data_IF_304848948534
#
_entry.id   IF_304848948534
#
_cell.length_a   1.000
_cell.length_b   1.000
_cell.length_c   1.000
_cell.angle_alpha   90.00
_cell.angle_beta   90.00
_cell.angle_gamma   90.00
#
_symmetry.space_group_name_H-M   'P 1'
#
loop_
_entity.id
_entity.type
_entity.pdbx_description
1 polymer ?
#
# COMPACT_ATOMS: atom_id res chain seq x y z
N UNK A 1 -3.93 15.59 14.30
CA UNK A 1 -2.62 15.95 13.63
C UNK A 1 -1.48 15.74 13.88
N UNK A 2 -0.54 16.30 14.57
CA UNK A 2 0.86 16.71 15.24
C UNK A 2 1.61 15.27 15.16
N UNK A 3 1.37 14.17 15.84
CA UNK A 3 2.01 13.25 15.96
C UNK A 3 1.85 12.47 14.72
N UNK A 4 1.00 12.07 14.09
CA UNK A 4 0.31 11.74 12.49
C UNK A 4 1.69 12.13 11.97
N UNK A 5 2.15 13.30 11.47
CA UNK A 5 3.03 13.83 10.85
C UNK A 5 4.31 13.48 11.32
N UNK A 6 4.76 13.92 12.49
CA UNK A 6 5.84 13.58 13.34
C UNK A 6 6.17 11.95 12.94
N UNK A 7 5.08 11.22 13.49
CA UNK A 7 5.76 9.53 13.07
C UNK A 7 6.20 9.14 11.21
N UNK A 8 5.33 9.78 10.45
CA UNK A 8 5.26 9.84 9.25
C UNK A 8 6.96 10.26 8.72
N UNK A 9 6.87 11.26 9.26
CA UNK A 9 8.62 12.55 8.95
C UNK A 9 9.61 11.57 9.52
N UNK A 10 9.49 10.44 10.41
CA UNK A 10 10.41 9.92 11.50
C UNK A 10 10.56 8.56 10.28
N UNK A 11 9.76 7.67 10.00
CA UNK A 11 9.71 6.70 9.09
C UNK A 11 10.41 6.86 7.45
N UNK A 12 10.01 8.11 7.09
CA UNK A 12 10.60 8.46 5.86
C UNK A 12 12.43 9.05 5.89
N UNK A 13 12.24 9.64 6.79
CA UNK A 13 13.80 9.60 6.77
C UNK A 13 14.26 8.21 7.36
N UNK A 14 13.90 7.73 8.18
CA UNK A 14 14.48 6.29 8.76
C UNK A 14 15.20 5.37 7.39
N UNK A 15 14.38 5.83 6.84
CA UNK A 15 14.20 4.45 4.97
C UNK A 15 15.33 5.34 4.38
N UNK A 16 15.39 6.77 4.63
CA UNK A 16 16.73 7.51 3.89
C UNK A 16 17.96 7.25 4.19
N UNK A 17 17.83 7.27 5.41
CA UNK A 17 19.14 6.62 6.63
C UNK A 17 19.47 5.59 6.49
N UNK A 18 19.24 4.31 6.62
CA UNK A 18 19.12 3.31 6.25
C UNK A 18 19.82 2.83 4.38
N UNK A 19 19.06 3.43 3.82
CA UNK A 19 19.54 3.81 2.25
C UNK A 19 21.08 3.99 1.90
N UNK A 20 21.33 5.35 2.84
CA UNK A 20 22.76 6.22 2.78
C UNK A 20 23.51 5.51 3.79
N UNK A 21 23.15 4.63 4.85
CA UNK A 21 24.28 3.54 5.37
C UNK A 21 24.60 2.35 4.83
N UNK A 22 23.72 2.11 3.62
CA UNK A 22 24.09 0.72 2.87
C UNK A 22 23.28 -0.07 3.54
N UNK A 23 22.54 -0.12 4.57
CA UNK A 23 21.87 -0.92 5.61
C UNK A 23 20.79 -1.88 4.76
N UNK A 24 20.12 -1.16 3.57
CA UNK A 24 18.99 -1.85 2.98
C UNK A 24 18.91 -1.55 1.51
N UNK A 25 18.98 -2.34 0.55
CA UNK A 25 19.11 -1.68 -0.83
C UNK A 25 17.91 -0.98 -1.38
N UNK A 26 18.20 -0.23 -2.16
CA UNK A 26 17.16 0.92 -2.57
C UNK A 26 15.41 0.61 -2.39
N UNK A 27 15.64 -1.15 -3.17
CA UNK A 27 14.18 -1.28 -2.90
C UNK A 27 13.64 -1.93 -1.31
N UNK A 28 14.62 -2.62 -1.07
CA UNK A 28 13.79 -2.72 0.68
C UNK A 28 13.92 -1.55 1.56
N UNK A 29 14.52 -0.06 1.01
CA UNK A 29 14.71 0.34 1.59
C UNK A 29 12.83 1.48 1.59
N UNK A 30 12.87 1.54 0.07
CA UNK A 30 10.97 1.71 -0.30
C UNK A 30 10.01 0.69 -0.09
N UNK A 31 10.23 -0.41 -0.47
CA UNK A 31 9.17 -1.01 0.47
C UNK A 31 9.06 -1.28 2.02
N UNK A 32 10.33 -1.04 2.74
CA UNK A 32 10.37 0.04 4.20
C UNK A 32 9.35 0.72 4.32
N UNK A 33 9.67 1.89 3.99
CA UNK A 33 8.63 3.21 4.35
C UNK A 33 7.24 2.50 3.56
N UNK A 34 7.03 2.18 2.85
CA UNK A 34 6.13 1.87 1.72
C UNK A 34 5.01 0.37 3.42
N UNK A 35 5.29 -0.48 3.86
CA UNK A 35 5.14 -1.41 4.60
C UNK A 35 4.80 -0.40 5.74
N UNK A 36 5.78 0.42 6.61
CA UNK A 36 5.09 0.92 7.53
C UNK A 36 4.62 2.18 7.99
N UNK A 37 5.09 3.08 6.82
CA UNK A 37 4.30 4.42 6.57
C UNK A 37 3.42 4.19 6.47
N UNK A 38 2.98 3.10 4.84
CA UNK A 38 1.23 2.76 4.85
C UNK A 38 0.81 2.05 6.30
N UNK A 39 1.16 1.11 7.02
CA UNK A 39 0.66 0.61 8.23
C UNK A 39 0.37 1.98 9.26
N UNK A 40 0.90 2.31 9.41
CA UNK A 40 1.10 3.70 10.26
C UNK A 40 -0.37 5.22 9.74
N UNK A 41 -0.46 5.02 8.32
CA UNK A 41 -1.22 5.61 7.53
C UNK A 41 -3.20 4.90 7.58
N UNK A 42 -2.67 4.01 7.80
CA UNK A 42 -3.82 2.92 7.99
C UNK A 42 -4.74 2.88 9.22
N UNK A 43 -3.78 3.74 10.10
CA UNK A 43 -4.45 3.70 11.45
C UNK A 43 -4.26 5.35 11.76
N UNK A 44 -4.03 6.23 10.37
CA UNK A 44 -4.75 7.97 11.13
C UNK A 44 -6.28 7.65 11.35
N UNK A 45 -7.33 7.01 10.56
CA UNK A 45 -8.65 7.46 10.97
C UNK A 45 -8.83 7.19 12.08
N UNK A 46 -8.52 6.81 13.25
CA UNK A 46 -8.52 6.16 14.98
C UNK A 46 -7.48 7.63 15.88
N UNK A 47 -6.94 8.15 15.36
CA UNK A 47 -6.01 9.70 16.02
C UNK A 47 -6.70 10.94 15.27
N UNK A 48 -6.69 11.37 13.76
CA UNK A 48 -7.49 12.55 13.42
C UNK A 48 -8.38 11.90 12.46
N UNK A 49 -9.18 13.54 12.25
CA UNK A 49 -10.33 13.27 11.42
C UNK A 49 -9.97 13.20 9.69
N UNK A 50 -10.87 12.72 8.84
CA UNK A 50 -10.65 12.71 7.93
C UNK A 50 -10.51 13.87 7.16
N UNK A 51 -10.60 15.51 7.27
CA UNK A 51 -10.38 16.12 6.05
C UNK A 51 -8.80 16.50 6.57
N UNK A 52 -8.14 16.17 7.74
CA UNK A 52 -7.00 16.12 8.29
C UNK A 52 -6.20 14.98 7.15
N UNK A 53 -6.50 13.72 7.09
CA UNK A 53 -6.55 12.81 6.57
C UNK A 53 -5.94 13.29 4.95
N UNK A 54 -7.36 13.82 4.59
CA UNK A 54 -7.38 14.21 3.01
C UNK A 54 -6.40 15.50 2.57
N UNK A 55 -6.10 16.45 3.77
CA UNK A 55 -4.97 17.19 3.43
C UNK A 55 -3.70 16.77 4.09
N UNK A 56 -3.24 15.97 4.49
CA UNK A 56 -2.00 15.28 4.71
C UNK A 56 -1.54 14.22 3.43
N UNK A 57 -2.75 13.53 2.80
CA UNK A 57 -2.57 12.83 1.88
C UNK A 57 -2.33 13.70 0.53
N UNK A 58 -3.11 14.92 0.47
CA UNK A 58 -2.74 16.17 -0.36
C UNK A 58 -1.09 16.64 -0.73
N UNK A 59 -0.87 16.67 0.72
CA UNK A 59 0.32 17.44 0.73
C UNK A 59 1.73 16.73 0.49
N UNK A 60 1.54 15.07 0.90
CA UNK A 60 2.12 13.94 0.53
C UNK A 60 2.06 13.61 -0.76
N UNK A 61 0.97 13.87 -1.52
CA UNK A 61 0.93 13.80 -3.00
C UNK A 61 1.88 15.00 -3.60
N UNK A 62 1.78 15.74 -3.15
CA UNK A 62 2.45 17.16 -3.51
C UNK A 62 3.56 17.01 -3.65
N UNK A 63 4.57 16.15 -2.45
CA UNK A 63 5.92 16.25 -1.93
C UNK A 63 6.26 15.45 -2.68
N UNK A 64 5.18 14.21 -3.16
CA UNK A 64 5.82 12.96 -4.17
C UNK A 64 6.17 13.31 -5.03
N UNK A 65 5.32 14.24 -5.97
CA UNK A 65 5.02 15.01 -7.21
C UNK A 65 6.64 15.99 -7.44
N UNK A 66 6.80 16.67 -6.67
CA UNK A 66 8.13 17.08 -6.36
C UNK A 66 9.16 16.36 -6.11
N UNK A 67 9.10 15.80 -5.73
CA UNK A 67 10.53 14.39 -5.26
C UNK A 67 10.49 13.91 -6.42
N UNK A 68 9.30 13.66 -7.28
CA UNK A 68 10.09 13.10 -8.65
C UNK A 68 10.49 13.82 -9.45
N UNK A 69 9.94 15.33 -9.50
CA UNK A 69 10.91 16.20 -10.56
C UNK A 69 11.96 16.35 -10.11
N UNK A 70 12.24 16.75 -9.04
CA UNK A 70 13.48 16.94 -8.19
C UNK A 70 14.73 15.86 -7.54
N UNK A 71 14.22 14.63 -8.12
CA UNK A 71 15.17 13.49 -7.49
C UNK A 71 15.24 13.65 -6.43
N UNK A 72 14.37 14.17 -5.27
CA UNK A 72 15.16 14.39 -3.59
C UNK A 72 15.20 12.97 -3.04
N UNK A 73 14.46 12.92 -2.84
CA UNK A 73 14.84 11.25 -2.25
C UNK A 73 15.08 9.89 -3.39
N UNK A 74 17.04 10.17 -3.25
CA UNK A 74 17.51 8.51 -3.50
C UNK A 74 17.41 7.40 -3.43
N UNK A 75 16.94 6.85 -2.50
CA UNK A 75 16.35 5.69 -2.05
C UNK A 75 15.19 5.12 -3.03
N UNK A 76 14.25 6.36 -3.34
CA UNK A 76 13.32 5.95 -4.13
C UNK A 76 13.27 6.09 -5.21
N UNK A 77 14.27 7.34 -5.96
CA UNK A 77 14.36 7.08 -7.19
C UNK A 77 15.59 6.21 -8.12
N UNK A 78 16.49 5.83 -6.80
CA UNK A 78 17.33 5.05 -7.98
C UNK A 78 17.13 3.60 -7.84
N UNK A 79 16.34 3.29 -7.91
CA UNK A 79 15.50 1.90 -9.05
C UNK A 79 15.40 1.95 -10.73
N UNK A 80 16.13 1.13 -11.31
CA UNK A 80 16.08 1.13 -12.70
C UNK A 80 14.88 1.09 -13.40
N UNK A 81 13.80 0.64 -12.37
CA UNK A 81 12.34 0.67 -12.97
C UNK A 81 11.63 2.17 -13.27
N UNK A 82 11.43 2.52 -14.45
CA UNK A 82 10.44 3.73 -14.10
C UNK A 82 8.87 3.11 -13.46
N UNK A 83 8.79 3.56 -12.36
CA UNK A 83 7.48 3.40 -12.21
C UNK A 83 6.65 4.82 -11.52
N UNK A 84 5.59 4.89 -10.97
CA UNK A 84 4.60 6.08 -10.69
C UNK A 84 3.98 5.95 -9.21
N UNK A 85 4.30 4.53 -9.03
CA UNK A 85 3.88 4.21 -7.43
C UNK A 85 3.76 5.25 -6.35
N UNK A 86 5.46 5.66 -6.22
CA UNK A 86 5.73 6.47 -5.11
C UNK A 86 4.28 7.91 -5.10
N UNK A 87 4.05 8.54 -5.76
CA UNK A 87 2.34 9.78 -6.59
C UNK A 87 1.47 8.78 -6.65
N UNK A 88 0.87 7.70 -7.02
CA UNK A 88 -0.35 6.87 -6.92
C UNK A 88 -0.92 6.41 -5.44
N UNK A 89 0.37 6.05 -4.80
CA UNK A 89 0.22 5.63 -2.92
C UNK A 89 -0.58 6.85 -2.50
N UNK A 90 -0.14 8.43 -1.91
CA UNK A 90 -0.80 8.80 -1.58
C UNK A 90 -1.75 9.20 -2.61
N UNK A 91 -2.08 9.34 -3.72
CA UNK A 91 -3.08 9.62 -4.48
C UNK A 91 -4.72 8.40 -4.19
N UNK A 92 -4.17 7.43 -3.95
CA UNK A 92 -4.92 5.98 -3.54
C UNK A 92 -5.66 6.22 -2.69
N UNK A 93 -4.63 7.05 -1.46
CA UNK A 93 -5.33 6.86 0.05
C UNK A 93 -5.99 8.57 -0.24
N UNK A 94 -5.27 9.02 -0.66
CA UNK A 94 -6.58 10.50 -1.12
C UNK A 94 -7.87 9.78 -1.46
N UNK A 95 -8.37 9.43 -3.14
CA UNK A 95 -9.50 9.12 -3.28
C UNK A 95 -10.30 8.34 -2.15
N UNK A 96 -9.18 7.32 -1.45
CA UNK A 96 -9.75 6.40 -0.76
C UNK A 96 -10.66 7.04 0.66
N UNK A 97 -10.24 7.75 1.23
CA UNK A 97 -10.78 8.94 1.88
C UNK A 97 -11.72 9.99 1.60
N UNK A 98 -12.09 9.95 0.31
CA UNK A 98 -13.06 10.58 -0.10
C UNK A 98 -14.46 9.26 -0.39
N UNK A 99 -13.84 8.21 -0.95
CA UNK A 99 -14.79 7.59 -0.82
C UNK A 99 -15.92 6.86 0.43
N UNK A 100 -14.79 6.66 1.49
CA UNK A 100 -15.73 6.46 2.83
C UNK A 100 -14.48 7.04 3.94
N UNK A 101 -15.49 7.76 5.18
CA UNK A 101 -15.25 7.71 6.19
C UNK A 101 -15.52 6.99 7.46
N UNK A 102 -15.37 5.56 7.20
CA UNK A 102 -15.41 4.57 8.11
C UNK A 102 -14.19 4.51 8.44
N UNK A 103 -13.39 4.66 9.85
CA UNK A 103 -12.25 4.02 9.86
C UNK A 103 -11.69 2.57 9.82
N UNK A 104 -12.29 1.91 9.80
CA UNK A 104 -12.35 0.05 9.69
C UNK A 104 -12.22 0.10 8.28
N UNK A 105 -13.04 0.62 7.55
CA UNK A 105 -13.13 0.36 6.13
C UNK A 105 -11.73 1.11 5.01
N UNK A 106 -11.37 2.22 6.05
CA UNK A 106 -10.03 2.88 5.27
C UNK A 106 -8.71 2.15 5.66
N UNK A 107 -8.71 1.76 7.02
CA UNK A 107 -7.71 0.80 7.79
C UNK A 107 -7.91 -0.43 6.69
N UNK A 108 -8.54 -1.10 6.56
CA UNK A 108 -8.37 -2.25 6.05
C UNK A 108 -8.30 -2.10 4.48
N UNK A 109 -8.76 -1.31 4.04
CA UNK A 109 -8.38 -0.18 2.79
C UNK A 109 -6.81 0.03 2.53
N UNK A 110 -5.94 0.55 3.29
CA UNK A 110 -5.09 0.93 3.41
C UNK A 110 -3.88 -0.22 3.38
N UNK A 111 -4.35 -1.49 5.22
CA UNK A 111 -3.58 -2.30 5.01
C UNK A 111 -3.33 -3.18 4.09
N UNK A 112 -4.02 -3.08 3.18
CA UNK A 112 -4.15 -4.22 2.17
C UNK A 112 -3.23 -3.66 1.16
N UNK A 113 -3.32 -2.29 0.69
CA UNK A 113 -2.09 -1.46 -0.06
C UNK A 113 -0.54 -1.36 0.68
N UNK A 114 -0.72 -1.82 1.91
CA UNK A 114 0.58 -0.93 2.40
C UNK A 114 1.33 -2.86 2.79
N UNK A 115 0.34 -3.27 3.32
CA UNK A 115 0.90 -4.85 3.78
C UNK A 115 0.84 -6.13 2.62
N UNK A 116 -0.08 -6.35 2.00
CA UNK A 116 -0.30 -7.14 0.90
C UNK A 116 0.31 -7.14 0.05
N UNK A 117 0.83 -5.57 -0.88
CA UNK A 117 1.09 -5.40 -1.57
C UNK A 117 2.80 -5.56 -1.79
N UNK A 118 3.33 -4.71 -0.69
CA UNK A 118 4.53 -4.81 0.01
C UNK A 118 5.23 -6.02 0.58
N UNK A 119 4.84 -6.92 1.16
CA UNK A 119 5.35 -8.34 1.42
C UNK A 119 5.10 -9.40 -0.20
N UNK A 120 4.01 -9.04 -0.88
CA UNK A 120 4.10 -9.47 -2.23
C UNK A 120 5.56 -9.18 -3.27
N UNK A 121 5.48 -7.88 -2.80
CA UNK A 121 7.22 -7.63 -3.91
C UNK A 121 8.09 -8.28 -2.96
N UNK A 122 8.85 -7.79 -1.64
CA UNK A 122 9.45 -8.32 -0.63
C UNK A 122 10.09 -9.88 -1.28
N UNK A 123 9.03 -10.68 -1.12
CA UNK A 123 8.74 -12.55 -1.33
C UNK A 123 8.79 -12.37 -2.64
N UNK A 124 8.19 -11.86 -3.48
CA UNK A 124 8.74 -12.35 -4.70
C UNK A 124 9.81 -11.82 -5.60
N UNK A 125 10.68 -10.93 -4.92
CA UNK A 125 11.84 -10.76 -5.18
C UNK A 125 12.70 -11.35 -4.58
N UNK A 126 12.47 -11.77 -3.68
CA UNK A 126 13.97 -12.95 -3.05
C UNK A 126 14.06 -13.43 -3.22
N UNK A 127 12.59 -14.51 -2.88
CA UNK A 127 12.29 -15.67 -3.87
C UNK A 127 11.41 -16.41 -5.00
N UNK A 128 10.58 -15.47 -5.07
CA UNK A 128 9.84 -15.91 -6.68
C UNK A 128 10.36 -15.76 -7.88
N UNK A 129 11.64 -15.58 -8.02
CA UNK A 129 12.67 -15.37 -9.39
C UNK A 129 12.73 -16.40 -10.37
N UNK A 130 12.90 -17.61 -9.71
CA UNK A 130 12.27 -18.88 -10.69
C UNK A 130 11.41 -19.40 -11.18
N UNK A 131 9.92 -18.76 -10.57
CA UNK A 131 9.20 -18.91 -10.78
C UNK A 131 7.81 -17.32 -11.46
N UNK A 132 8.87 -16.64 -12.09
CA UNK A 132 8.66 -15.23 -12.76
C UNK A 132 8.15 -15.07 -14.19
N UNK A 133 6.85 -14.32 -14.43
CA UNK A 133 6.07 -13.92 -15.61
C UNK A 133 5.59 -12.69 -15.59
N UNK A 134 5.57 -12.65 -17.11
CA UNK A 134 5.60 -10.93 -17.33
C UNK A 134 4.14 -10.93 -17.69
N UNK A 135 3.51 -9.46 -17.38
CA UNK A 135 2.32 -8.99 -17.33
C UNK A 135 3.29 -7.32 -18.27
N UNK A 136 3.21 -7.55 -19.35
CA UNK A 136 3.82 -6.63 -20.61
C UNK A 136 5.00 -6.48 -19.96
N UNK A 137 5.57 -4.96 -19.57
CA UNK A 137 6.86 -5.17 -19.68
C UNK A 137 7.59 -5.12 -18.12
N UNK A 138 6.97 -5.56 -17.20
CA UNK A 138 6.88 -5.99 -15.86
C UNK A 138 7.09 -7.28 -15.74
N UNK A 139 8.05 -7.85 -14.77
CA UNK A 139 8.66 -9.40 -14.13
C UNK A 139 7.71 -9.32 -12.97
N UNK A 140 6.62 -10.14 -12.74
CA UNK A 140 6.08 -10.80 -11.97
C UNK A 140 6.14 -12.14 -11.14
N UNK A 141 5.75 -12.76 -10.35
CA UNK A 141 6.33 -13.95 -9.92
C UNK A 141 4.92 -14.74 -9.00
N UNK A 142 4.90 -16.21 -9.36
CA UNK A 142 3.44 -16.89 -8.63
C UNK A 142 3.90 -17.01 -6.87
N UNK A 143 5.24 -16.95 -6.39
CA UNK A 143 5.19 -16.40 -5.00
C UNK A 143 4.88 -15.25 -4.52
N UNK A 144 5.05 -14.41 -5.50
CA UNK A 144 4.36 -13.05 -5.34
C UNK A 144 3.06 -12.87 -5.12
N UNK A 145 2.29 -13.52 -5.98
CA UNK A 145 0.77 -13.25 -6.12
C UNK A 145 0.15 -14.42 -5.05
N UNK A 146 1.02 -15.27 -4.82
CA UNK A 146 0.29 -16.29 -3.50
C UNK A 146 0.44 -15.22 -2.16
N UNK A 147 1.48 -14.65 -2.07
CA UNK A 147 1.70 -14.05 -0.86
C UNK A 147 0.98 -12.36 -0.67
N UNK A 148 0.55 -11.99 -1.78
CA UNK A 148 -0.62 -11.29 -1.90
C UNK A 148 -1.85 -11.79 -1.52
N UNK A 149 -2.43 -12.95 -2.14
CA UNK A 149 -3.70 -13.87 -1.71
C UNK A 149 -3.57 -13.63 -0.24
N UNK A 150 -3.05 -14.38 -0.04
CA UNK A 150 -2.48 -15.57 1.68
C UNK A 150 -2.94 -13.64 3.07
N UNK A 151 -1.64 -13.10 2.29
CA UNK A 151 -1.81 -11.24 3.23
C UNK A 151 -3.07 -10.85 3.27
N UNK A 152 -3.81 -10.61 1.60
CA UNK A 152 -5.33 -10.64 1.55
C UNK A 152 -6.28 -10.68 2.59
N UNK A 153 -6.09 -11.92 2.23
CA UNK A 153 -7.33 -13.19 3.21
C UNK A 153 -6.78 -12.87 4.61
N UNK A 154 -5.31 -12.86 5.28
CA UNK A 154 -5.30 -12.59 6.17
C UNK A 154 -5.66 -10.93 7.35
N UNK A 155 -5.65 -10.40 6.39
CA UNK A 155 -5.93 -8.91 6.05
C UNK A 155 -7.90 -8.76 6.66
N UNK A 156 -8.24 -9.20 5.65
CA UNK A 156 -9.98 -9.48 5.66
C UNK A 156 -10.08 -9.74 6.82
N UNK A 157 -9.58 -11.32 6.93
CA UNK A 157 -10.30 -12.21 8.16
C UNK A 157 -9.96 -11.30 9.45
N UNK A 158 -9.36 -10.71 9.54
CA UNK A 158 -9.17 -9.65 10.72
C UNK A 158 -10.07 -8.39 10.60
N UNK A 159 -9.98 -8.37 9.84
CA UNK A 159 -11.59 -6.97 9.31
C UNK A 159 -12.43 -7.90 9.84
N UNK A 160 -12.72 -8.93 9.43
CA UNK A 160 -14.02 -9.55 9.84
C UNK A 160 -14.56 -9.70 10.70
N UNK A 161 -13.19 -10.24 11.62
CA UNK A 161 -13.61 -10.65 13.47
C UNK A 161 -13.68 -9.40 14.08
N UNK A 162 -12.70 -7.96 14.00
CA UNK A 162 -13.06 -7.17 14.37
C UNK A 162 -14.09 -6.08 14.22
N UNK A 163 -14.72 -6.18 12.91
CA UNK A 163 -16.10 -5.47 12.78
C UNK A 163 -17.30 -5.38 13.97
N UNK A 164 -17.30 -6.93 14.03
CA UNK A 164 -18.61 -7.43 15.02
C UNK A 164 -19.66 -7.97 13.77
N UNK A 165 -19.19 -7.65 12.47
CA UNK A 165 -20.20 -7.80 11.69
C UNK A 165 -19.61 -9.62 10.65
N UNK A 166 -19.75 -10.42 11.33
CA UNK A 166 -19.04 -11.65 10.60
C UNK A 166 -19.64 -12.07 9.64
N UNK A 167 -20.81 -12.07 10.09
CA UNK A 167 -22.04 -13.05 9.29
C UNK A 167 -22.22 -12.01 7.92
N UNK A 168 -22.64 -10.67 8.02
CA UNK A 168 -22.55 -9.78 6.82
C UNK A 168 -20.98 -10.00 5.64
N UNK A 169 -19.92 -10.10 6.28
CA UNK A 169 -19.08 -10.13 5.75
C UNK A 169 -18.50 -11.56 5.47
N UNK A 170 -18.85 -12.58 5.16
CA UNK A 170 -18.24 -13.92 5.62
C UNK A 170 -17.60 -14.16 4.11
N UNK A 171 -18.28 -13.64 2.93
CA UNK A 171 -18.89 -13.48 1.77
C UNK A 171 -17.22 -12.98 0.89
N UNK A 172 -16.84 -11.73 1.77
CA UNK A 172 -15.30 -11.42 1.50
C UNK A 172 -14.16 -11.85 1.87
N UNK A 173 -14.69 -13.02 2.42
CA UNK A 173 -13.15 -13.89 2.96
C UNK A 173 -12.46 -14.10 1.92
N UNK A 174 -13.69 -14.72 0.72
CA UNK A 174 -13.08 -15.39 -0.32
C UNK A 174 -13.07 -14.35 -1.63
N UNK A 175 -13.82 -13.58 -1.52
CA UNK A 175 -14.28 -12.70 -3.04
C UNK A 175 -13.18 -11.56 -2.71
N UNK A 176 -12.99 -11.29 -1.50
CA UNK A 176 -11.73 -10.28 -1.73
C UNK A 176 -10.42 -10.26 -2.03
N UNK A 177 -10.00 -11.70 -1.56
CA UNK A 177 -8.38 -11.70 -1.80
C UNK A 177 -8.20 -12.33 -3.48
N UNK A 178 -9.66 -13.00 -3.98
CA UNK A 178 -9.26 -13.13 -5.16
C UNK A 178 -9.68 -12.11 -6.23
N UNK A 179 -10.01 -11.07 -5.99
CA UNK A 179 -10.36 -9.98 -6.86
C UNK A 179 -9.32 -8.88 -6.62
N UNK A 180 -8.72 -9.13 -5.43
CA UNK A 180 -7.34 -7.95 -5.35
C UNK A 180 -6.07 -8.79 -5.84
N UNK A 181 -5.82 -9.77 -5.44
CA UNK A 181 -5.16 -10.49 -6.47
C UNK A 181 -4.94 -10.41 -8.07
N UNK A 182 -5.99 -10.29 -8.87
CA UNK A 182 -5.85 -10.28 -9.74
C UNK A 182 -5.78 -8.71 -9.76
N UNK A 183 -6.90 -7.90 -9.22
CA UNK A 183 -6.31 -6.50 -9.77
C UNK A 183 -4.57 -5.83 -9.28
N UNK A 184 -4.06 -6.86 -8.09
CA UNK A 184 -2.46 -6.54 -8.31
C UNK A 184 -1.75 -7.00 -9.26
N UNK A 185 -2.09 -8.53 -9.98
CA UNK A 185 -1.50 -9.11 -11.02
C UNK A 185 -1.23 -8.18 -12.22
N UNK A 186 -2.55 -8.12 -12.78
CA UNK A 186 -3.12 -7.20 -13.88
C UNK A 186 -2.33 -5.47 -14.12
N UNK A 187 -2.24 -4.99 -12.61
CA UNK A 187 -1.74 -3.70 -12.96
C UNK A 187 -0.20 -3.70 -12.88
N UNK A 188 0.25 -2.66 -13.63
CA UNK A 188 1.51 -1.99 -13.54
C UNK A 188 1.71 -0.83 -13.38
N UNK A 189 3.30 -0.63 -13.39
CA UNK A 189 3.71 0.85 -13.17
C UNK A 189 3.20 1.24 -11.86
N UNK A 190 3.33 0.88 -11.07
CA UNK A 190 2.65 0.80 -9.79
C UNK A 190 1.23 1.75 -9.76
N UNK A 191 0.14 1.15 -10.27
CA UNK A 191 -1.21 1.51 -10.67
C UNK A 191 -1.99 0.66 -9.46
N UNK A 192 -1.60 -0.54 -9.00
CA UNK A 192 -2.06 -1.42 -7.53
C UNK A 192 -1.92 0.11 -6.34
N UNK A 193 -1.09 1.04 -6.65
CA UNK A 193 -1.01 1.64 -5.77
C UNK A 193 -2.43 2.35 -5.20
N UNK A 194 -2.99 2.70 -6.14
CA UNK A 194 -4.82 3.20 -6.45
C UNK A 194 -5.97 2.82 -6.80
N UNK A 195 -5.67 1.35 -7.39
CA UNK A 195 -6.57 0.32 -7.97
C UNK A 195 -6.71 -0.64 -6.46
N UNK A 196 -6.08 -0.98 -5.49
CA UNK A 196 -6.09 -1.69 -4.59
C UNK A 196 -7.02 -1.01 -3.27
N UNK A 197 -6.21 -0.39 -2.95
CA UNK A 197 -7.53 0.49 -1.73
C UNK A 197 -8.89 0.55 -2.24
N UNK A 198 -9.23 1.70 -3.31
CA UNK A 198 -10.38 1.76 -3.68
C UNK A 198 -10.81 0.30 -4.34
N UNK A 199 -11.09 -0.81 -4.66
CA UNK A 199 -11.65 -1.70 -4.55
C UNK A 199 -11.86 -2.29 -3.47
N UNK A 200 -10.67 -2.32 -2.43
CA UNK A 200 -11.22 -2.91 -0.96
C UNK A 200 -12.47 -2.34 -0.55
N UNK A 201 -12.68 -0.96 -0.45
CA UNK A 201 -13.78 0.23 -0.20
C UNK A 201 -14.61 0.06 -0.80
N UNK A 202 -14.74 -0.52 -2.26
CA UNK A 202 -16.09 -0.53 -3.05
C UNK A 202 -16.69 -1.96 -2.66
N UNK A 203 -15.31 -3.06 -2.52
CA UNK A 203 -16.14 -4.44 -1.99
C UNK A 203 -16.93 -4.78 -0.74
N UNK A 204 -15.99 -3.88 0.27
CA UNK A 204 -16.73 -3.55 1.54
C UNK A 204 -18.35 -2.90 1.30
N UNK A 205 -18.51 -1.82 0.47
CA UNK A 205 -19.55 -0.71 0.61
C UNK A 205 -20.86 -1.68 -0.10
N UNK A 206 -20.04 -2.25 -0.89
CA UNK A 206 -21.52 -2.88 -1.27
C UNK A 206 -22.20 -4.23 -1.22
N UNK A 207 -21.05 -5.03 -0.16
CA UNK A 207 -21.40 -6.22 0.49
C UNK A 207 -22.83 -6.31 1.49
#
# INVERSE_FOLDING_TARGET
MSIAVAVLAVIVIAGEVFWHKKILSSELSRKFIHIIGGLWIASWPFLINFEEIRLLSLITLVAACVSHYHKIFLSIHSVKRKTYGASLFPLGILLTSFITDDPWIFFVAVAHLALADGLAAVVGKKWGKKVAYHIGHEAKTVLGSVTFLLSSLAITTFYTILSGRYEDYMALLITMPLILSVIENITIKGLDNLLVPIAVVLLVTYT
#
